data_IF_963580254418
#
_entry.id   IF_963580254418
#
_cell.length_a   1.000
_cell.length_b   1.000
_cell.length_c   1.000
_cell.angle_alpha   90.00
_cell.angle_beta   90.00
_cell.angle_gamma   90.00
#
_symmetry.space_group_name_H-M   'P 1'
#
loop_
_entity.id
_entity.type
_entity.pdbx_description
1 polymer ?
#
# COMPACT_ATOMS: atom_id res chain seq x y z
N UNK A 1 -23.15 1.12 -1.64
CA UNK A 1 -23.62 2.02 -1.17
C UNK A 1 -24.15 2.62 -2.96
N UNK A 2 -25.69 2.51 -3.02
CA UNK A 2 -25.85 3.23 -4.47
C UNK A 2 -25.68 5.00 -4.09
N UNK A 3 -25.13 5.70 -4.98
CA UNK A 3 -25.08 6.95 -5.16
C UNK A 3 -26.58 7.29 -5.04
N UNK A 4 -27.60 7.95 -4.34
CA UNK A 4 -28.52 9.30 -4.62
C UNK A 4 -28.20 9.44 -5.88
N UNK A 5 -29.89 9.17 -7.24
CA UNK A 5 -29.41 9.92 -8.38
C UNK A 5 -29.67 11.50 -8.17
N UNK A 6 -29.86 11.93 -6.88
CA UNK A 6 -30.38 13.44 -6.57
C UNK A 6 -28.53 14.30 -6.00
N UNK A 7 -27.58 13.40 -6.26
CA UNK A 7 -26.27 13.87 -5.44
C UNK A 7 -25.75 15.36 -6.58
N UNK A 8 -25.59 16.27 -6.25
CA UNK A 8 -26.10 17.81 -7.02
C UNK A 8 -24.26 17.84 -7.59
N UNK A 9 -23.37 16.89 -7.82
CA UNK A 9 -22.35 17.19 -8.23
C UNK A 9 -22.68 16.37 -10.31
N UNK A 10 -23.76 15.18 -9.74
CA UNK A 10 -24.09 14.33 -11.06
C UNK A 10 -24.11 15.18 -12.54
N UNK A 11 -24.54 16.10 -12.02
CA UNK A 11 -25.02 17.62 -13.54
C UNK A 11 -23.96 17.58 -14.02
N UNK A 12 -23.00 17.99 -13.53
CA UNK A 12 -21.42 18.33 -14.04
C UNK A 12 -20.48 17.30 -14.86
N UNK A 13 -20.90 15.66 -14.86
CA UNK A 13 -20.36 14.81 -15.06
C UNK A 13 -20.57 14.57 -16.53
N UNK A 14 -21.42 15.32 -17.18
CA UNK A 14 -21.48 15.14 -19.38
C UNK A 14 -21.34 13.74 -19.40
N UNK A 15 -19.91 13.38 -20.17
CA UNK A 15 -20.41 11.54 -20.39
C UNK A 15 -19.28 11.09 -19.62
N UNK A 16 -19.38 11.64 -18.35
CA UNK A 16 -18.60 10.75 -17.32
C UNK A 16 -19.40 9.59 -16.94
N UNK A 17 -18.89 7.98 -17.07
CA UNK A 17 -20.12 7.37 -16.22
C UNK A 17 -20.40 7.61 -14.71
N UNK A 18 -21.74 7.85 -14.58
CA UNK A 18 -21.94 8.01 -13.10
C UNK A 18 -21.60 6.10 -12.09
N UNK A 19 -21.53 5.48 -12.52
CA UNK A 19 -20.94 4.43 -12.22
C UNK A 19 -19.67 3.42 -12.38
N UNK A 20 -19.24 3.13 -12.11
CA UNK A 20 -17.71 2.25 -12.76
C UNK A 20 -17.85 0.74 -11.96
N UNK A 21 -17.81 0.13 -12.75
CA UNK A 21 -17.89 -1.54 -12.28
C UNK A 21 -16.03 -1.61 -12.05
N UNK A 22 -16.31 -1.85 -10.22
CA UNK A 22 -15.08 -2.67 -10.28
C UNK A 22 -14.76 -4.06 -9.68
N UNK A 23 -13.38 -4.60 -10.34
CA UNK A 23 -12.86 -5.96 -10.05
C UNK A 23 -13.04 -6.09 -8.83
N UNK A 24 -13.59 -7.19 -8.08
CA UNK A 24 -14.02 -8.00 -7.05
C UNK A 24 -12.66 -8.81 -6.80
N UNK A 25 -11.00 -7.90 -6.65
CA UNK A 25 -10.08 -8.13 -6.32
C UNK A 25 -9.48 -7.13 -4.97
N UNK A 26 -8.02 -7.92 -4.72
CA UNK A 26 -7.35 -7.00 -3.97
C UNK A 26 -6.62 -6.10 -4.65
N UNK A 27 -6.11 -5.55 -3.51
CA UNK A 27 -4.94 -4.46 -4.78
C UNK A 27 -3.61 -5.11 -4.86
N UNK A 28 -2.79 -6.61 -4.35
CA UNK A 28 -2.11 -7.24 -4.55
C UNK A 28 -2.65 -7.96 -5.72
N UNK A 29 -3.52 -8.87 -5.94
CA UNK A 29 -4.58 -9.23 -7.59
C UNK A 29 -4.40 -8.52 -8.52
N UNK A 30 -4.76 -7.67 -8.01
CA UNK A 30 -4.63 -6.54 -9.13
C UNK A 30 -3.10 -6.52 -10.06
N UNK A 31 -1.94 -6.18 -8.93
CA UNK A 31 -1.15 -5.77 -9.40
C UNK A 31 -0.18 -7.01 -10.05
N UNK A 32 -0.31 -8.11 -9.40
CA UNK A 32 -0.30 -9.62 -10.18
C UNK A 32 -0.55 -9.79 -11.24
N UNK A 33 -2.07 -9.48 -11.61
CA UNK A 33 -2.76 -9.61 -12.62
C UNK A 33 -2.10 -8.61 -13.59
N UNK A 34 -1.27 -7.95 -13.59
CA UNK A 34 -0.80 -6.65 -14.37
C UNK A 34 1.00 -7.39 -14.46
N UNK A 35 1.79 -7.59 -13.44
CA UNK A 35 2.80 -8.34 -14.04
C UNK A 35 2.86 -9.86 -14.91
N UNK A 36 1.66 -10.14 -14.76
CA UNK A 36 1.81 -11.53 -15.75
C UNK A 36 1.47 -11.20 -16.88
N UNK A 37 0.39 -9.84 -17.12
CA UNK A 37 0.73 -9.30 -18.63
C UNK A 37 1.47 -8.76 -18.94
N UNK A 38 2.43 -8.31 -18.15
CA UNK A 38 3.63 -6.93 -18.66
C UNK A 38 4.83 -7.74 -17.81
N UNK A 39 5.42 -9.24 -17.28
CA UNK A 39 6.61 -9.24 -16.28
C UNK A 39 8.10 -7.94 -16.84
N UNK A 40 8.25 -8.26 -18.02
CA UNK A 40 9.13 -7.61 -18.49
C UNK A 40 9.16 -5.93 -18.59
N UNK A 41 8.06 -5.76 -18.48
CA UNK A 41 8.08 -3.80 -18.05
C UNK A 41 8.77 -3.32 -16.96
N UNK A 42 8.85 -2.29 -16.98
CA UNK A 42 9.39 -1.40 -15.77
C UNK A 42 7.84 -1.52 -15.09
N UNK A 43 7.87 -1.65 -13.56
CA UNK A 43 6.88 -1.66 -12.93
C UNK A 43 7.04 -0.24 -11.81
N UNK A 44 8.29 0.14 -11.68
CA UNK A 44 8.66 1.52 -11.38
C UNK A 44 9.82 1.72 -11.34
N UNK A 45 10.46 2.88 -11.18
CA UNK A 45 11.80 3.62 -11.49
C UNK A 45 11.99 4.38 -10.31
N UNK A 46 12.70 4.00 -9.75
CA UNK A 46 13.55 4.92 -8.37
C UNK A 46 15.00 5.46 -7.72
N UNK A 47 15.18 6.64 -8.24
CA UNK A 47 16.73 7.29 -8.71
C UNK A 47 17.53 6.92 -9.80
N UNK A 48 17.39 6.33 -11.07
CA UNK A 48 17.26 6.04 -12.45
C UNK A 48 17.57 4.64 -12.41
N UNK A 49 17.21 3.85 -11.34
CA UNK A 49 17.15 2.38 -11.42
C UNK A 49 15.90 1.81 -11.85
N UNK A 50 15.44 0.91 -12.61
CA UNK A 50 13.95 0.40 -13.19
C UNK A 50 14.25 -0.80 -12.23
N UNK A 51 12.72 -1.50 -11.96
CA UNK A 51 12.58 -2.47 -11.21
C UNK A 51 11.15 -2.79 -12.09
N UNK A 52 11.85 -4.24 -12.91
CA UNK A 52 10.65 -5.03 -13.70
C UNK A 52 9.35 -5.71 -12.97
N UNK A 53 8.34 -5.75 -13.45
CA UNK A 53 6.75 -6.62 -12.69
C UNK A 53 7.58 -7.38 -12.21
N UNK A 54 8.35 -8.05 -12.94
CA UNK A 54 8.76 -9.74 -12.38
C UNK A 54 9.64 -9.50 -10.80
N UNK A 55 10.28 -8.52 -10.86
CA UNK A 55 11.18 -8.59 -10.02
C UNK A 55 10.46 -7.71 -8.35
N UNK A 56 9.36 -6.63 -9.08
CA UNK A 56 8.62 -6.12 -8.12
C UNK A 56 8.14 -7.41 -7.67
N UNK A 57 7.14 -8.30 -8.42
CA UNK A 57 6.67 -9.16 -7.66
C UNK A 57 7.17 -10.12 -6.68
N UNK A 58 8.65 -10.56 -6.93
CA UNK A 58 9.57 -11.17 -6.21
C UNK A 58 9.60 -10.07 -4.66
N UNK A 59 9.51 -9.16 -5.00
CA UNK A 59 10.16 -8.36 -3.43
C UNK A 59 9.06 -8.52 -2.71
N UNK A 60 7.56 -8.02 -3.06
CA UNK A 60 6.15 -8.16 -2.41
C UNK A 60 6.80 -9.45 -2.18
N UNK A 61 6.81 -10.63 -2.66
CA UNK A 61 6.75 -12.23 -1.73
C UNK A 61 7.54 -12.16 -0.75
N UNK A 62 8.65 -11.63 -0.94
CA UNK A 62 10.23 -11.96 0.27
C UNK A 62 9.76 -11.23 1.36
N UNK A 63 9.21 -10.07 1.32
CA UNK A 63 8.69 -8.70 2.22
C UNK A 63 7.51 -9.25 2.69
N UNK A 64 6.38 -9.83 2.34
CA UNK A 64 5.48 -10.81 2.73
C UNK A 64 6.13 -12.14 3.77
N UNK A 65 6.80 -12.91 2.91
CA UNK A 65 7.54 -13.98 4.13
C UNK A 65 8.11 -13.13 5.38
N UNK A 66 9.23 -12.08 5.21
CA UNK A 66 9.10 -11.29 6.67
C UNK A 66 8.29 -10.92 7.59
N UNK A 67 7.41 -10.36 7.27
CA UNK A 67 6.49 -9.78 7.88
C UNK A 67 5.50 -11.05 8.89
N UNK A 68 5.36 -12.40 8.20
CA UNK A 68 5.15 -13.54 8.38
C UNK A 68 5.79 -13.84 9.69
N UNK A 69 6.81 -14.12 9.10
CA UNK A 69 8.20 -14.57 10.10
C UNK A 69 8.05 -13.63 11.37
N UNK A 70 7.71 -12.25 11.26
CA UNK A 70 7.71 -11.52 12.33
C UNK A 70 6.40 -11.91 13.37
N UNK A 71 5.89 -12.85 12.67
CA UNK A 71 4.18 -12.85 13.20
C UNK A 71 2.82 -11.88 13.00
N UNK A 72 3.27 -11.16 11.82
CA UNK A 72 2.14 -10.48 11.42
C UNK A 72 0.79 -11.41 10.74
N UNK A 73 -0.32 -11.11 11.27
CA UNK A 73 -1.31 -12.23 10.33
C UNK A 73 -2.45 -10.96 9.48
N UNK A 74 -3.28 -11.87 9.21
CA UNK A 74 -4.21 -10.97 8.08
C UNK A 74 -5.05 -10.41 9.57
N UNK A 75 -5.69 -9.25 9.15
CA UNK A 75 -6.43 -8.24 10.21
C UNK A 75 -5.28 -7.16 10.76
N UNK A 76 -3.86 -7.91 10.96
CA UNK A 76 -2.90 -6.94 11.66
C UNK A 76 -2.41 -6.04 10.77
N UNK A 77 -2.48 -4.98 12.37
CA UNK A 77 -2.19 -3.37 11.52
C UNK A 77 -0.90 -3.57 11.54
N UNK A 78 0.07 -2.57 9.98
CA UNK A 78 1.69 -2.25 10.51
C UNK A 78 1.23 -0.85 10.14
N UNK A 79 2.30 0.21 10.98
CA UNK A 79 2.03 1.33 10.10
C UNK A 79 3.52 1.53 9.20
N UNK A 80 3.66 1.91 8.39
CA UNK A 80 4.37 2.15 7.36
C UNK A 80 4.96 3.97 7.40
N UNK A 81 5.82 4.48 7.97
CA UNK A 81 6.69 5.47 8.13
C UNK A 81 7.81 6.20 7.64
N UNK A 82 7.69 5.71 5.81
CA UNK A 82 8.62 6.48 5.31
C UNK A 82 8.43 7.19 4.11
N UNK A 83 9.70 7.73 3.88
CA UNK A 83 9.33 8.50 2.33
C UNK A 83 8.34 7.51 0.97
N UNK A 84 8.36 8.29 0.43
CA UNK A 84 8.14 7.15 -1.13
C UNK A 84 9.68 6.57 -1.84
N UNK A 85 9.59 5.28 -1.46
CA UNK A 85 10.93 4.48 -1.71
C UNK A 85 10.15 3.10 -1.96
N UNK A 86 11.10 2.49 -2.92
CA UNK A 86 10.99 1.11 -3.19
C UNK A 86 10.52 0.19 -2.05
N UNK A 87 11.01 0.45 -0.74
CA UNK A 87 10.76 -0.28 0.52
C UNK A 87 9.36 -0.14 0.77
N UNK A 88 9.13 1.08 1.26
CA UNK A 88 7.41 1.36 1.12
C UNK A 88 6.31 0.83 0.33
N UNK A 89 6.49 0.83 -1.10
CA UNK A 89 5.90 -0.01 -2.16
C UNK A 89 5.91 -1.65 -1.69
N UNK A 90 7.33 -2.42 -1.49
CA UNK A 90 7.80 -3.83 -1.36
C UNK A 90 6.70 -4.12 -0.06
N UNK A 91 6.59 -2.92 1.34
CA UNK A 91 5.77 -3.12 2.19
C UNK A 91 4.45 -3.25 2.25
N UNK A 92 3.71 -2.21 1.60
CA UNK A 92 2.40 -1.96 1.15
C UNK A 92 1.78 -3.34 0.57
N UNK A 93 2.06 -3.83 -0.81
CA UNK A 93 1.95 -5.06 -1.38
C UNK A 93 1.95 -6.36 -0.47
N UNK A 94 2.85 -6.52 0.10
CA UNK A 94 3.58 -7.11 1.09
C UNK A 94 2.37 -7.97 2.00
N UNK A 95 1.92 -6.76 2.88
CA UNK A 95 1.06 -6.43 3.76
C UNK A 95 -0.23 -7.02 3.38
N UNK A 96 -0.21 -6.46 2.71
CA UNK A 96 -1.65 -6.42 1.07
C UNK A 96 -2.16 -8.27 0.85
N UNK A 97 -1.06 -8.46 0.24
CA UNK A 97 -0.38 -9.76 0.16
C UNK A 97 -1.43 -11.15 1.03
N UNK A 98 -0.33 -10.55 2.68
CA UNK A 98 -1.04 -11.27 3.16
C UNK A 98 -2.23 -10.93 4.71
N UNK A 99 -3.03 -10.29 4.06
CA UNK A 99 -4.58 -9.23 4.37
C UNK A 99 -4.38 -8.89 5.49
N UNK A 100 -2.79 -8.45 5.72
CA UNK A 100 -2.87 -7.14 6.99
C UNK A 100 -3.18 -5.93 6.29
N UNK A 101 -3.53 -4.42 7.47
CA UNK A 101 -3.72 -3.71 7.11
C UNK A 101 -2.34 -2.59 7.17
N UNK A 102 -2.05 -1.62 6.52
CA UNK A 102 -1.14 -0.73 6.20
C UNK A 102 -1.43 0.77 6.56
N UNK A 103 -1.03 1.02 7.85
CA UNK A 103 -1.30 1.99 8.09
C UNK A 103 -0.17 3.29 7.89
N UNK A 104 -0.31 3.94 6.52
CA UNK A 104 0.66 5.15 5.78
C UNK A 104 0.37 6.33 6.89
N UNK A 105 1.65 6.75 7.10
CA UNK A 105 1.43 7.81 8.01
C UNK A 105 2.95 8.61 7.50
N UNK A 106 3.12 10.07 7.43
CA UNK A 106 3.66 10.84 6.88
C UNK A 106 5.36 11.13 7.65
N UNK A 107 6.75 10.29 6.94
CA UNK A 107 7.99 10.10 8.01
C UNK A 107 8.21 11.62 8.83
N UNK A 108 7.60 12.83 8.37
CA UNK A 108 8.21 13.74 8.93
C UNK A 108 7.14 14.48 10.05
N UNK A 109 6.11 13.21 10.44
CA UNK A 109 5.48 14.03 11.49
C UNK A 109 6.17 14.06 12.88
N UNK A 110 5.30 14.67 13.70
CA UNK A 110 6.02 15.14 15.28
C UNK A 110 5.81 13.76 16.00
N UNK A 111 6.82 13.46 16.87
CA UNK A 111 6.95 12.25 17.80
C UNK A 111 5.31 11.49 18.39
N UNK A 112 5.05 13.10 18.75
CA UNK A 112 3.43 12.96 19.48
C UNK A 112 2.80 12.66 18.34
N UNK A 113 2.26 13.04 17.37
CA UNK A 113 1.14 12.18 16.19
C UNK A 113 1.49 11.05 16.03
N UNK A 114 2.61 10.54 15.66
CA UNK A 114 3.40 9.36 15.42
C UNK A 114 2.48 8.44 16.71
N UNK A 115 2.80 8.83 17.99
CA UNK A 115 2.92 7.93 19.30
C UNK A 115 0.91 7.77 19.44
N UNK A 116 0.44 8.80 18.31
CA UNK A 116 -1.06 9.34 18.46
C UNK A 116 -1.81 7.99 17.56
N UNK A 117 -1.23 8.11 16.00
CA UNK A 117 -1.26 7.05 15.00
C UNK A 117 -1.26 5.84 15.28
N UNK A 118 0.00 5.26 15.66
CA UNK A 118 0.18 3.72 16.59
C UNK A 118 -0.87 2.98 17.70
N UNK A 119 -1.52 4.29 18.47
CA UNK A 119 -1.98 4.05 19.47
C UNK A 119 -3.57 3.99 18.77
N UNK A 120 -4.34 4.96 17.98
CA UNK A 120 -5.22 4.78 17.51
C UNK A 120 -5.39 3.85 16.52
N UNK A 121 -4.14 3.40 15.49
CA UNK A 121 -4.46 2.17 14.75
C UNK A 121 -4.26 1.15 15.23
N UNK A 122 -3.67 1.08 16.77
CA UNK A 122 -3.09 -0.89 17.00
C UNK A 122 -2.44 -1.35 16.64
N UNK A 123 -1.57 -0.36 16.09
CA UNK A 123 -0.31 -1.34 15.08
C UNK A 123 0.46 -1.61 16.05
N UNK A 124 0.57 -3.31 15.52
CA UNK A 124 1.77 -4.35 16.38
C UNK A 124 3.07 -3.99 16.00
N UNK A 125 3.28 -3.03 15.04
CA UNK A 125 4.49 -2.72 14.47
C UNK A 125 5.19 -1.35 13.53
N UNK A 126 5.98 -0.79 13.50
CA UNK A 126 6.11 0.20 12.84
C UNK A 126 7.62 0.19 12.06
N UNK A 127 7.19 0.35 10.44
CA UNK A 127 8.17 0.52 9.72
C UNK A 127 8.59 1.66 9.59
N UNK A 128 9.93 2.02 9.40
CA UNK A 128 10.84 3.24 9.22
C UNK A 128 12.08 3.17 9.26
N UNK A 129 12.80 4.27 8.27
CA UNK A 129 14.24 4.43 8.03
C UNK A 129 15.14 4.33 9.12
N UNK A 130 15.88 4.06 8.96
CA UNK A 130 16.95 3.61 10.10
C UNK A 130 17.42 5.53 10.99
N UNK A 131 16.96 6.26 10.07
CA UNK A 131 17.56 7.77 10.11
C UNK A 131 16.22 8.47 11.23
N UNK A 132 15.39 7.78 10.97
CA UNK A 132 14.62 8.15 12.22
C UNK A 132 13.91 7.41 13.77
N UNK A 133 14.37 6.10 13.48
CA UNK A 133 14.69 5.66 14.64
C UNK A 133 14.83 5.80 15.76
N UNK A 134 15.32 7.49 16.16
CA UNK A 134 15.85 8.05 17.51
C UNK A 134 14.96 8.90 17.50
N UNK A 135 13.80 8.70 16.98
CA UNK A 135 12.94 10.10 17.16
C UNK A 135 11.58 9.34 18.02
#
# INVERSE_FOLDING_TARGET
>A
MSLSSSAPWLKYYGNVPHHLSYPQKTIYQMVKAAAERNPKLPAYEFMGKKTTFTQFMQKIDETAQAFLAMGIKKGDRVTICMPNCPQALHAFYGLNRIGAVSNMIHPLSAAGEIRFYLNFSHSKCILTLDQFYAK
#
